data_IF_951893496632
#
_entry.id   IF_951893496632
#
_cell.length_a   1.000
_cell.length_b   1.000
_cell.length_c   1.000
_cell.angle_alpha   90.00
_cell.angle_beta   90.00
_cell.angle_gamma   90.00
#
_symmetry.space_group_name_H-M   'P 1'
#
loop_
_entity.id
_entity.type
_entity.pdbx_description
1 polymer ?
#
# COMPACT_ATOMS: atom_id res chain seq x y z
N UNK A 1 10.71 -9.22 47.15
CA UNK A 1 11.28 -8.52 45.61
C UNK A 1 10.98 -9.10 44.81
N UNK A 2 11.03 -10.50 44.09
CA UNK A 2 11.08 -11.50 43.00
C UNK A 2 9.61 -11.67 42.36
N UNK A 3 8.50 -11.87 43.64
CA UNK A 3 7.17 -12.38 43.05
C UNK A 3 6.96 -11.01 42.85
N UNK A 4 7.08 -9.28 43.04
CA UNK A 4 6.55 -7.79 42.40
C UNK A 4 7.64 -7.95 40.82
N UNK A 5 8.45 -7.94 40.83
CA UNK A 5 9.27 -8.26 39.53
C UNK A 5 8.60 -8.91 38.53
N UNK A 6 8.20 -10.21 39.25
CA UNK A 6 7.67 -11.56 38.18
C UNK A 6 6.23 -10.93 37.90
N UNK A 7 5.16 -10.26 38.70
CA UNK A 7 4.29 -10.07 38.53
C UNK A 7 4.10 -8.90 37.31
N UNK A 8 4.92 -7.77 37.28
CA UNK A 8 5.51 -6.69 36.70
C UNK A 8 5.82 -7.06 35.50
N UNK A 9 6.77 -7.93 34.82
CA UNK A 9 6.80 -9.10 33.60
C UNK A 9 5.37 -9.49 33.08
N UNK A 10 4.33 -10.17 33.96
CA UNK A 10 3.58 -10.80 33.82
C UNK A 10 2.79 -9.65 32.85
N UNK A 11 2.04 -8.76 33.68
CA UNK A 11 1.47 -7.81 33.19
C UNK A 11 2.03 -7.21 31.96
N UNK A 12 3.13 -6.50 31.83
CA UNK A 12 4.08 -6.08 30.47
C UNK A 12 3.38 -7.35 29.32
N UNK A 13 3.44 -8.96 29.23
CA UNK A 13 3.84 -9.36 28.44
C UNK A 13 2.42 -9.48 27.95
N UNK A 14 1.10 -9.80 28.96
CA UNK A 14 -0.19 -9.50 28.72
C UNK A 14 -0.79 -8.59 27.87
N UNK A 15 0.29 -6.72 28.12
CA UNK A 15 -0.06 -5.79 27.26
C UNK A 15 0.23 -5.90 26.72
N UNK A 16 1.64 -6.48 26.05
CA UNK A 16 2.45 -6.67 24.96
C UNK A 16 1.56 -7.88 23.72
N UNK A 17 0.90 -8.63 24.31
CA UNK A 17 0.34 -9.63 23.71
C UNK A 17 -1.46 -9.11 23.08
N UNK A 18 -1.91 -8.55 23.88
CA UNK A 18 -3.16 -7.54 23.44
C UNK A 18 -2.63 -6.17 22.47
N UNK A 19 -1.82 -5.95 22.30
CA UNK A 19 -1.12 -4.98 21.31
C UNK A 19 -1.17 -5.91 19.88
N UNK A 20 0.06 -6.86 19.92
CA UNK A 20 0.08 -7.79 18.67
C UNK A 20 -1.52 -8.24 18.17
N UNK A 21 -2.12 -8.56 19.72
CA UNK A 21 -3.77 -8.95 19.00
C UNK A 21 -4.79 -8.19 18.48
N UNK A 22 -4.34 -6.64 18.52
CA UNK A 22 -5.29 -5.34 18.56
C UNK A 22 -4.40 -5.17 16.85
N UNK A 23 -3.48 -5.34 16.91
CA UNK A 23 -2.44 -5.07 15.10
C UNK A 23 -2.94 -6.25 14.55
N UNK A 24 -2.85 -7.17 14.69
CA UNK A 24 -3.80 -8.39 14.18
C UNK A 24 -4.71 -8.33 13.55
N UNK A 25 -5.83 -7.83 14.32
CA UNK A 25 -7.19 -7.08 13.80
C UNK A 25 -7.14 -5.93 12.83
N UNK A 26 -6.52 -5.59 13.08
CA UNK A 26 -6.69 -3.38 12.55
C UNK A 26 -6.18 -4.08 11.18
N UNK A 27 -4.91 -4.70 10.92
CA UNK A 27 -4.72 -4.89 10.05
C UNK A 27 -4.73 -5.57 8.83
N UNK A 28 -5.78 -6.28 9.09
CA UNK A 28 -7.27 -6.84 8.23
C UNK A 28 -8.65 -6.29 8.08
N UNK A 29 -8.33 -5.34 8.79
CA UNK A 29 -10.01 -4.39 8.43
C UNK A 29 -9.71 -4.00 6.73
N UNK A 30 -11.09 -4.02 6.19
CA UNK A 30 -10.77 -3.37 4.72
C UNK A 30 -10.79 -1.75 4.93
N UNK A 31 -10.78 -1.27 6.20
CA UNK A 31 -10.65 0.71 6.35
C UNK A 31 -9.19 0.70 6.19
N UNK A 32 -8.01 -0.36 6.97
CA UNK A 32 -6.96 -0.32 7.35
C UNK A 32 -6.33 -0.63 5.50
N UNK A 33 -6.78 -0.94 5.06
CA UNK A 33 -5.98 -1.92 3.70
C UNK A 33 -6.95 -0.98 2.94
N UNK A 34 -7.72 0.26 2.95
CA UNK A 34 -7.64 1.56 1.88
C UNK A 34 -7.12 2.31 2.17
N UNK A 35 -6.23 2.39 3.21
CA UNK A 35 -5.29 3.16 3.50
C UNK A 35 -4.32 3.55 2.42
N UNK A 36 -4.36 5.26 2.08
CA UNK A 36 -3.00 5.73 0.90
C UNK A 36 -2.54 4.65 0.06
N UNK A 37 -3.76 3.59 -0.87
CA UNK A 37 -3.45 3.09 -2.04
C UNK A 37 -2.43 1.83 -1.63
N UNK A 38 -1.61 1.43 -0.78
CA UNK A 38 -0.56 0.92 -0.41
C UNK A 38 -0.58 -0.30 -0.41
N UNK A 39 -2.12 -1.04 -0.40
CA UNK A 39 -2.67 -2.30 -0.29
C UNK A 39 -2.43 -2.88 -1.73
N UNK A 40 -2.33 -2.04 -2.44
CA UNK A 40 -2.01 -2.63 -4.45
C UNK A 40 -0.92 -2.96 -4.43
N UNK A 41 0.37 -3.20 -3.53
CA UNK A 41 1.50 -3.76 -3.40
C UNK A 41 1.24 -4.87 -3.33
N UNK A 42 0.42 -5.15 -2.49
CA UNK A 42 -0.08 -6.70 -1.60
C UNK A 42 -0.14 -8.13 -3.29
N UNK A 43 -0.51 -7.30 -4.60
CA UNK A 43 -1.13 -8.07 -5.43
C UNK A 43 -0.83 -7.61 -6.91
N UNK A 44 0.64 -7.43 -6.55
CA UNK A 44 1.50 -7.30 -7.75
C UNK A 44 1.45 -8.47 -8.87
N UNK A 45 0.80 -8.34 -10.14
CA UNK A 45 0.49 -9.43 -10.65
C UNK A 45 2.40 -9.95 -11.08
N UNK A 46 2.55 -10.83 -11.92
CA UNK A 46 4.08 -11.71 -12.51
C UNK A 46 3.48 -10.78 -14.21
N UNK A 47 4.60 -11.33 -14.89
CA UNK A 47 5.04 -10.99 -15.67
C UNK A 47 4.07 -9.39 -16.68
N UNK A 48 4.53 -8.50 -15.86
CA UNK A 48 3.68 -7.13 -16.21
C UNK A 48 4.38 -6.41 -17.38
N UNK A 49 3.33 -6.15 -18.81
CA UNK A 49 4.13 -5.69 -19.78
C UNK A 49 4.40 -4.35 -19.86
N UNK A 50 3.25 -3.62 -18.91
CA UNK A 50 3.04 -2.15 -19.38
C UNK A 50 2.99 -1.39 -17.78
N UNK A 51 4.12 -0.60 -16.94
CA UNK A 51 3.58 -0.09 -15.61
C UNK A 51 4.25 1.03 -15.75
N UNK A 52 3.35 1.88 -14.55
CA UNK A 52 3.49 3.12 -14.70
C UNK A 52 4.24 3.61 -13.16
N UNK A 53 4.74 4.41 -13.23
CA UNK A 53 5.70 5.32 -12.25
C UNK A 53 4.97 6.16 -11.65
N UNK A 54 5.67 7.24 -10.61
CA UNK A 54 5.37 8.70 -10.54
C UNK A 54 4.28 9.23 -9.34
N UNK A 55 4.13 10.36 -9.14
CA UNK A 55 2.91 10.94 -7.79
C UNK A 55 1.72 10.76 -8.80
N UNK A 56 1.04 12.09 -7.67
CA UNK A 56 -0.48 11.47 -7.99
C UNK A 56 -0.69 11.52 -9.69
N UNK A 57 -0.51 12.20 -10.48
CA UNK A 57 -0.79 12.54 -11.43
C UNK A 57 -0.18 10.66 -12.00
N UNK A 58 0.78 9.97 -12.05
CA UNK A 58 0.59 8.84 -12.04
C UNK A 58 -0.25 8.06 -11.70
N UNK A 59 -0.61 7.94 -10.47
CA UNK A 59 -1.63 7.14 -9.55
C UNK A 59 -2.96 7.61 -10.05
N UNK A 60 -3.45 9.01 -10.28
CA UNK A 60 -4.58 8.97 -10.54
C UNK A 60 -4.93 8.98 -12.68
N UNK A 61 -3.71 9.04 -12.82
CA UNK A 61 -3.51 9.35 -14.62
C UNK A 61 -3.69 8.08 -15.40
N UNK A 62 -3.45 7.34 -14.92
CA UNK A 62 -3.15 6.13 -16.08
C UNK A 62 -4.25 5.01 -14.95
N UNK A 63 -5.02 4.34 -16.16
CA UNK A 63 -6.03 2.81 -15.72
C UNK A 63 -5.39 1.79 -16.74
N UNK A 64 -5.58 0.72 -16.39
CA UNK A 64 -5.31 -0.67 -17.16
C UNK A 64 -6.33 -1.13 -17.02
N UNK A 65 -7.22 -0.95 -16.23
CA UNK A 65 -8.14 -1.96 -16.07
C UNK A 65 -9.19 -1.95 -17.22
N UNK A 66 -9.84 -2.91 -17.25
CA UNK A 66 -10.72 -3.21 -18.80
C UNK A 66 -9.43 -3.66 -20.19
N UNK A 67 -8.59 -3.39 -19.85
CA UNK A 67 -7.70 -3.77 -21.60
C UNK A 67 -7.28 -5.11 -21.66
N UNK A 68 -8.02 -6.04 -22.28
CA UNK A 68 -8.23 -7.07 -22.63
C UNK A 68 -7.15 -7.44 -23.18
N UNK A 69 -5.85 -8.94 -22.57
CA UNK A 69 -5.03 -9.05 -22.97
C UNK A 69 -3.52 -8.08 -22.81
N UNK A 70 -3.62 -7.39 -21.38
CA UNK A 70 -2.61 -6.79 -21.22
C UNK A 70 -2.49 -6.60 -19.69
N UNK A 71 -1.09 -7.02 -19.22
CA UNK A 71 -1.07 -6.96 -17.65
C UNK A 71 -0.30 -5.55 -17.46
N UNK A 72 -1.09 -4.90 -16.79
CA UNK A 72 -0.83 -3.47 -16.54
C UNK A 72 -0.63 -3.40 -14.91
N UNK A 73 0.03 -2.61 -14.02
CA UNK A 73 0.31 -2.26 -13.12
C UNK A 73 0.39 -0.52 -12.84
N UNK A 74 -0.08 -0.17 -12.05
CA UNK A 74 0.00 1.47 -11.57
C UNK A 74 0.72 1.43 -10.21
N UNK A 75 2.35 1.52 -10.25
CA UNK A 75 3.11 1.47 -9.20
C UNK A 75 3.25 2.87 -8.54
N UNK A 76 1.94 4.33 -9.20
CA UNK A 76 2.34 5.51 -8.59
C UNK A 76 1.87 5.79 -7.34
N UNK A 77 2.29 6.54 -6.32
CA UNK A 77 1.12 7.09 -4.90
C UNK A 77 1.78 8.55 -5.04
N UNK A 78 0.80 8.77 -4.46
CA UNK A 78 0.57 10.37 -4.19
C UNK A 78 2.28 11.24 -3.49
N UNK A 79 2.56 11.43 -4.03
CA UNK A 79 3.93 12.42 -3.59
C UNK A 79 4.96 11.53 -3.55
N UNK A 80 5.06 10.13 -4.73
CA UNK A 80 6.27 9.35 -4.95
C UNK A 80 7.10 10.71 -5.94
N UNK A 81 8.19 10.12 -5.53
CA UNK A 81 9.57 11.22 -5.88
C UNK A 81 10.33 9.99 -6.86
N UNK A 82 11.03 10.85 -7.56
CA UNK A 82 11.76 10.21 -8.86
C UNK A 82 12.92 9.36 -8.29
N UNK A 83 13.62 9.38 -6.76
CA UNK A 83 14.23 8.16 -5.75
C UNK A 83 13.23 7.24 -5.88
N UNK A 84 11.74 7.48 -5.02
CA UNK A 84 11.51 6.57 -4.88
C UNK A 84 10.72 5.50 -6.30
N UNK A 85 10.55 5.95 -7.08
CA UNK A 85 10.08 5.58 -8.49
C UNK A 85 11.17 4.85 -8.52
N UNK A 86 12.84 5.39 -8.79
CA UNK A 86 13.90 3.88 -8.82
C UNK A 86 14.12 2.52 -7.87
N UNK A 87 13.62 3.12 -6.52
CA UNK A 87 13.35 1.79 -6.14
C UNK A 87 12.14 1.17 -5.90
N UNK A 88 11.05 1.77 -6.50
CA UNK A 88 9.97 0.68 -6.76
C UNK A 88 10.24 -0.24 -7.85
N UNK A 89 10.61 0.43 -9.22
CA UNK A 89 11.54 -0.22 -10.17
C UNK A 89 12.39 -1.30 -9.64
N UNK A 90 13.44 -0.86 -8.78
CA UNK A 90 14.16 -2.24 -8.70
C UNK A 90 13.71 -2.93 -7.91
N UNK A 91 12.87 -2.64 -7.66
CA UNK A 91 11.92 -3.97 -6.54
C UNK A 91 11.35 -5.06 -6.82
N UNK A 92 10.55 -4.06 -8.12
CA UNK A 92 9.76 -5.17 -9.06
C UNK A 92 9.67 -5.47 -10.07
N UNK A 93 11.10 -4.92 -10.75
CA UNK A 93 11.59 -5.61 -12.08
C UNK A 93 11.64 -7.30 -12.13
N UNK A 94 11.87 -7.90 -10.83
CA UNK A 94 11.90 -9.54 -11.12
C UNK A 94 10.25 -9.61 -11.71
N UNK A 95 9.69 -8.80 -11.77
CA UNK A 95 8.06 -9.19 -12.26
C UNK A 95 7.84 -8.53 -13.07
N UNK A 96 8.54 -8.07 -14.09
CA UNK A 96 8.60 -7.65 -15.55
C UNK A 96 8.38 -8.40 -16.42
N UNK A 97 7.62 -8.69 -17.52
CA UNK A 97 8.18 -9.00 -18.43
C UNK A 97 9.34 -8.56 -19.42
N UNK A 98 9.92 -9.11 -19.95
CA UNK A 98 11.08 -9.02 -21.05
C UNK A 98 10.80 -8.48 -22.50
N UNK A 99 10.86 -6.75 -21.76
CA UNK A 99 10.14 -5.45 -23.00
C UNK A 99 9.08 -4.84 -21.99
N UNK A 100 8.80 -5.33 -21.03
CA UNK A 100 7.86 -4.19 -20.39
C UNK A 100 8.13 -2.50 -20.63
N UNK A 101 6.95 -1.78 -20.78
CA UNK A 101 7.06 -0.51 -21.12
C UNK A 101 6.81 0.37 -19.51
N UNK A 102 8.16 0.84 -19.30
CA UNK A 102 7.95 1.71 -17.83
C UNK A 102 7.25 3.28 -18.72
N UNK A 103 6.28 3.65 -18.17
CA UNK A 103 5.96 4.89 -17.92
C UNK A 103 6.01 5.57 -16.78
N UNK A 104 6.78 6.51 -16.84
CA UNK A 104 7.18 8.12 -16.08
C UNK A 104 6.82 9.20 -16.28
N UNK A 105 5.35 9.21 -15.46
CA UNK A 105 4.54 10.77 -15.63
C UNK A 105 5.93 11.60 -15.12
N UNK A 106 6.09 12.79 -15.58
CA UNK A 106 7.10 13.79 -15.13
C UNK A 106 6.13 14.62 -15.47
N UNK A 107 5.78 15.57 -13.80
CA UNK A 107 5.40 17.00 -13.93
C UNK A 107 6.49 18.00 -13.41
N UNK A 108 6.53 19.55 -13.61
CA UNK A 108 6.95 20.46 -12.56
C UNK A 108 7.14 20.03 -10.91
N UNK A 109 6.27 19.57 -10.55
CA UNK A 109 6.21 19.01 -9.45
C UNK A 109 7.06 17.70 -8.41
N UNK A 110 7.34 17.24 -10.29
CA UNK A 110 8.29 15.95 -9.59
C UNK A 110 9.47 16.43 -9.06
N UNK A 111 10.03 17.66 -8.84
CA UNK A 111 11.23 18.36 -8.75
C UNK A 111 10.58 18.85 -7.83
N UNK A 112 9.68 19.29 -7.38
CA UNK A 112 9.47 20.73 -6.11
C UNK A 112 9.45 19.47 -4.59
N UNK A 113 10.81 19.11 -4.17
CA UNK A 113 10.31 18.55 -3.02
C UNK A 113 10.69 19.52 -1.67
N UNK A 114 9.48 19.52 -1.37
CA UNK A 114 9.71 20.24 -0.08
C UNK A 114 9.75 19.65 0.85
N UNK A 115 10.24 20.49 2.11
CA UNK A 115 9.80 19.39 3.66
C UNK A 115 9.13 18.42 3.98
N UNK A 116 7.61 18.75 3.37
CA UNK A 116 6.51 18.08 3.26
C UNK A 116 6.48 16.59 2.86
N UNK A 117 7.22 16.42 1.64
CA UNK A 117 7.99 15.52 1.33
C UNK A 117 8.11 14.53 1.57
N UNK A 118 8.93 14.58 2.91
CA UNK A 118 9.39 13.62 4.15
C UNK A 118 8.71 13.07 4.70
N UNK A 119 7.26 12.92 3.97
CA UNK A 119 6.06 11.94 4.97
C UNK A 119 5.80 11.13 4.36
N UNK A 120 6.48 10.85 3.05
CA UNK A 120 6.01 10.34 2.18
C UNK A 120 6.05 8.91 1.95
N UNK A 121 7.68 8.91 2.27
CA UNK A 121 8.28 7.94 2.49
C UNK A 121 7.80 6.74 3.47
N UNK A 122 7.07 7.03 4.33
CA UNK A 122 6.15 6.89 5.29
C UNK A 122 5.58 5.10 4.99
N UNK A 123 5.37 5.51 3.70
CA UNK A 123 3.77 4.43 3.10
C UNK A 123 5.02 3.92 2.51
N UNK A 124 6.06 3.69 2.27
CA UNK A 124 7.17 2.82 1.45
C UNK A 124 7.73 2.06 2.67
N UNK A 125 7.34 1.88 3.91
CA UNK A 125 7.78 0.74 5.23
C UNK A 125 6.97 -0.56 4.66
N UNK A 126 5.92 -0.57 3.93
CA UNK A 126 5.28 -1.62 4.11
C UNK A 126 5.57 -1.94 2.18
N UNK A 127 6.29 -1.74 1.78
CA UNK A 127 6.40 -1.88 0.31
C UNK A 127 7.83 -2.05 -0.17
N UNK A 128 8.79 -1.13 0.74
CA UNK A 128 10.58 -1.55 0.03
C UNK A 128 10.64 -1.50 0.94
N UNK A 129 12.38 -2.60 1.16
CA UNK A 129 13.05 -2.65 1.99
C UNK A 129 13.65 -1.94 2.75
N UNK A 130 13.88 -1.75 3.78
CA UNK A 130 14.16 -0.71 5.14
C UNK A 130 15.19 0.06 4.31
N UNK A 131 16.71 -0.61 3.53
CA UNK A 131 17.55 0.31 3.88
C UNK A 131 17.00 1.06 2.31
N UNK A 132 16.14 0.61 1.64
CA UNK A 132 16.02 1.24 0.12
C UNK A 132 15.09 3.01 0.14
N UNK A 133 14.49 2.49 1.98
CA UNK A 133 13.66 3.94 1.97
C UNK A 133 14.72 5.54 2.40
N UNK A 134 14.43 6.36 1.58
CA UNK A 134 15.12 7.79 2.30
C UNK A 134 14.94 7.86 3.72
N UNK A 135 15.99 8.12 4.49
CA UNK A 135 15.63 9.38 5.84
C UNK A 135 15.20 7.68 6.68
N UNK A 136 15.17 6.67 6.61
CA UNK A 136 14.77 5.83 7.15
C UNK A 136 14.60 5.90 8.78
N UNK A 137 13.55 5.33 9.94
CA UNK A 137 13.68 5.47 10.96
C UNK A 137 13.15 4.30 11.87
N UNK A 138 13.88 3.59 12.74
CA UNK A 138 13.63 2.35 13.16
C UNK A 138 12.25 1.96 13.65
N UNK A 139 12.09 3.73 14.43
CA UNK A 139 10.65 3.87 15.31
C UNK A 139 9.99 3.70 14.02
N UNK A 140 9.87 4.30 13.40
CA UNK A 140 8.77 4.55 11.78
C UNK A 140 8.68 3.01 11.08
N UNK A 141 9.90 2.32 11.58
CA UNK A 141 9.64 1.28 10.86
C UNK A 141 8.44 -0.07 11.75
N UNK A 142 9.16 0.31 13.09
CA UNK A 142 7.84 -0.30 14.09
C UNK A 142 6.43 0.46 13.72
N UNK A 143 6.66 1.87 13.76
CA UNK A 143 5.01 2.39 14.21
C UNK A 143 4.25 2.28 12.63
N UNK A 144 4.62 1.96 11.20
CA UNK A 144 4.02 1.89 9.84
C UNK A 144 4.07 0.71 9.64
N UNK A 145 5.52 -0.25 9.85
CA UNK A 145 5.20 -1.76 9.68
C UNK A 145 4.82 -2.78 10.40
N UNK A 146 5.36 -2.73 11.61
CA UNK A 146 5.22 -3.97 12.21
C UNK A 146 4.16 -3.87 12.96
N UNK A 147 3.60 -2.78 13.85
CA UNK A 147 2.38 -2.38 15.22
C UNK A 147 1.91 -1.14 14.20
N UNK A 148 1.29 -0.79 12.90
CA UNK A 148 0.58 -0.03 12.35
C UNK A 148 -0.45 0.52 13.24
N UNK A 149 -1.20 -0.25 14.11
CA UNK A 149 -2.18 0.38 15.11
C UNK A 149 -1.56 1.99 15.99
N UNK A 150 -0.09 1.79 16.40
CA UNK A 150 -0.08 2.91 16.79
C UNK A 150 0.08 3.93 16.29
N UNK A 151 -0.05 3.84 15.05
CA UNK A 151 -0.31 5.37 14.07
C UNK A 151 -1.57 5.70 13.61
N UNK A 152 -2.67 4.50 14.30
CA UNK A 152 -4.12 4.61 13.48
C UNK A 152 -4.55 5.81 14.06
N UNK A 153 -4.32 6.34 15.18
CA UNK A 153 -5.27 7.41 15.91
C UNK A 153 -6.62 7.27 15.33
N UNK A 154 -7.79 8.28 14.53
CA UNK A 154 -9.04 7.69 14.77
C UNK A 154 -9.11 6.74 13.71
N UNK A 155 -8.08 6.21 12.98
CA UNK A 155 -8.90 5.25 11.91
C UNK A 155 -8.36 3.82 12.83
N UNK A 156 -8.33 4.00 14.32
CA UNK A 156 -8.36 2.64 15.02
C UNK A 156 -9.82 2.36 15.05
N UNK A 157 -10.88 3.05 14.49
CA UNK A 157 -12.17 3.12 14.72
C UNK A 157 -12.86 1.60 13.36
N UNK A 158 -11.57 1.69 12.82
CA UNK A 158 -11.79 0.15 11.99
C UNK A 158 -12.36 -0.75 12.54
N UNK A 159 -11.46 -1.01 13.48
CA UNK A 159 -11.89 -2.32 14.44
C UNK A 159 -13.19 -2.36 14.93
N UNK A 160 -14.02 -1.40 15.50
CA UNK A 160 -15.41 -1.41 15.52
C UNK A 160 -16.07 -1.55 14.37
N UNK A 161 -15.67 -0.63 13.68
CA UNK A 161 -16.73 0.44 12.53
C UNK A 161 -15.96 -0.44 11.33
N UNK A 162 -15.60 -1.32 10.98
CA UNK A 162 -14.83 -1.55 9.23
C UNK A 162 -15.59 -0.81 8.36
N UNK A 163 -14.76 -0.70 6.60
CA UNK A 163 -15.45 -0.83 5.82
C UNK A 163 -16.09 -2.30 5.30
N UNK A 164 -17.22 -2.34 4.23
CA UNK A 164 -17.74 -3.40 3.63
C UNK A 164 -16.94 -3.59 3.04
N UNK A 165 -15.94 -2.95 2.18
CA UNK A 165 -14.93 -3.36 0.80
C UNK A 165 -13.99 -2.57 0.84
N UNK A 166 -12.86 -3.11 0.38
CA UNK A 166 -11.36 -1.97 0.46
C UNK A 166 -11.92 -0.67 -0.74
N UNK A 167 -11.55 -0.02 -0.37
CA UNK A 167 -11.86 1.36 -1.79
C UNK A 167 -10.81 1.11 -2.45
N UNK A 168 -10.86 0.47 -3.53
CA UNK A 168 -10.07 0.08 -4.88
C UNK A 168 -9.36 1.16 -5.36
N UNK A 169 -7.94 1.97 -5.36
CA UNK A 169 -7.75 2.42 -6.42
C UNK A 169 -8.00 1.23 -8.39
N UNK A 170 -9.09 1.74 -8.51
CA UNK A 170 -9.24 1.01 -9.84
C UNK A 170 -7.87 0.99 -10.74
N UNK A 171 -7.10 1.81 -10.08
CA UNK A 171 -5.71 1.72 -10.99
C UNK A 171 -4.65 0.77 -10.89
N UNK A 172 -5.01 -0.13 -10.43
CA UNK A 172 -4.07 -1.26 -10.07
C UNK A 172 -4.13 -2.23 -11.14
N UNK A 173 -4.05 -2.07 -11.67
CA UNK A 173 -4.56 -2.79 -13.81
C UNK A 173 -4.25 -4.28 -13.29
N UNK A 174 -4.61 -5.41 -12.01
CA UNK A 174 -6.00 -6.17 -12.49
C UNK A 174 -7.02 -5.74 -11.96
N UNK A 175 -7.94 -5.59 -13.17
CA UNK A 175 -9.01 -5.91 -13.15
C UNK A 175 -9.32 -7.21 -12.13
N UNK A 176 -10.13 -7.09 -10.87
CA UNK A 176 -10.42 -8.47 -10.33
C UNK A 176 -11.19 -9.09 -11.54
N UNK A 177 -10.79 -10.40 -12.09
CA UNK A 177 -11.09 -11.63 -11.85
C UNK A 177 -13.20 -11.33 -12.02
N UNK A 178 -13.78 -12.09 -13.17
CA UNK A 178 -15.52 -12.14 -12.79
C UNK A 178 -15.65 -12.68 -11.73
N UNK A 179 -15.08 -13.82 -11.12
CA UNK A 179 -15.45 -14.75 -9.56
C UNK A 179 -15.05 -13.34 -8.50
N UNK A 180 -14.23 -13.23 -8.44
CA UNK A 180 -13.98 -11.63 -7.78
C UNK A 180 -14.85 -10.83 -7.62
N UNK A 181 -15.27 -10.46 -8.77
CA UNK A 181 -16.61 -9.49 -8.54
C UNK A 181 -17.96 -10.09 -7.89
N UNK A 182 -18.87 -11.55 -8.15
CA UNK A 182 -19.42 -12.29 -7.83
C UNK A 182 -19.43 -12.84 -6.52
N UNK A 183 -17.93 -12.91 -5.86
CA UNK A 183 -17.44 -13.43 -4.42
C UNK A 183 -18.31 -12.09 -3.30
N UNK A 184 -17.62 -10.53 -4.15
CA UNK A 184 -17.95 -9.54 -3.18
C UNK A 184 -19.36 -9.10 -3.48
N UNK A 185 -20.39 -9.11 -4.67
CA UNK A 185 -21.47 -8.56 -4.50
C UNK A 185 -21.53 -7.54 -5.31
N UNK A 186 -20.73 -7.34 -6.35
CA UNK A 186 -20.70 -5.89 -6.93
C UNK A 186 -20.75 -6.44 -8.32
N UNK A 187 -21.57 -6.44 -9.07
CA UNK A 187 -22.04 -6.49 -10.46
C UNK A 187 -21.36 -5.56 -11.70
N UNK A 188 -20.63 -5.68 -12.55
CA UNK A 188 -20.29 -5.48 -14.00
C UNK A 188 -21.46 -4.13 -13.65
N UNK A 189 -20.87 -2.89 -13.80
CA UNK A 189 -21.02 -1.73 -14.82
C UNK A 189 -20.76 -2.33 -16.14
N UNK A 190 -21.80 -2.89 -16.96
CA UNK A 190 -21.72 -2.72 -18.86
C UNK A 190 -21.55 -1.07 -18.97
N UNK A 191 -20.20 -0.69 -18.86
CA UNK A 191 -20.35 0.28 -19.65
C UNK A 191 -20.49 0.17 -21.38
N UNK A 192 -21.88 -0.37 -21.50
CA UNK A 192 -22.71 0.16 -22.83
C UNK A 192 -21.97 1.07 -22.90
N UNK A 193 -21.20 1.45 -23.80
CA UNK A 193 -20.72 3.12 -24.72
C UNK A 193 -21.80 3.25 -25.64
N UNK A 194 -22.22 4.05 -26.04
CA UNK A 194 -23.47 4.16 -27.58
C UNK A 194 -22.39 4.28 -28.73
#
# INVERSE_FOLDING_TARGET
>A
MRKFVARGFCFAAIGLALLCLLNFFYVRTNGYKSLNGTYKFSMVPENIQVMNLGSSHGEFGLDYSGIVGLTGFNFGLRGQSPYLDLQVLKKFSPKLYDGCVVIIPVSCFSFIQDKDYDRQHILYYGILDYGAIPNHSPMEYVKFKLLPILSASFNAKYLVKDKKTVDWDLFAGVGPDEEFYKLNGMYYFDLYVP
#
